data_IF_576653701785
#
_entry.id   IF_576653701785
#
_cell.length_a   1.000
_cell.length_b   1.000
_cell.length_c   1.000
_cell.angle_alpha   90.00
_cell.angle_beta   90.00
_cell.angle_gamma   90.00
#
_symmetry.space_group_name_H-M   'P 1'
#
loop_
_entity.id
_entity.type
_entity.pdbx_description
1 polymer ?
#
# COMPACT_ATOMS: atom_id res chain seq x y z
N UNK A 1 -18.02 2.91 11.60
CA UNK A 1 -17.31 3.84 12.63
C UNK A 1 -16.27 4.12 11.53
N UNK A 2 -16.43 5.32 11.30
CA UNK A 2 -15.73 6.25 10.21
C UNK A 2 -13.74 6.72 10.68
N UNK A 3 -13.20 5.87 10.23
CA UNK A 3 -11.94 6.81 10.35
C UNK A 3 -11.96 8.33 9.67
N UNK A 4 -12.16 9.29 10.53
CA UNK A 4 -12.33 10.44 10.72
C UNK A 4 -11.44 11.38 11.40
N UNK A 5 -10.44 10.45 12.04
CA UNK A 5 -9.29 10.99 12.76
C UNK A 5 -8.26 11.73 11.85
N UNK A 6 -7.76 12.53 12.35
CA UNK A 6 -6.57 13.47 11.77
C UNK A 6 -5.40 12.40 11.57
N UNK A 7 -4.71 11.70 12.47
CA UNK A 7 -4.66 10.45 12.27
C UNK A 7 -4.51 9.47 10.88
N UNK A 8 -5.61 9.48 11.03
CA UNK A 8 -6.48 8.12 9.30
C UNK A 8 -6.39 9.09 8.18
N UNK A 9 -6.37 10.28 8.51
CA UNK A 9 -5.90 11.57 7.19
C UNK A 9 -4.34 11.57 6.93
N UNK A 10 -3.63 11.73 7.84
CA UNK A 10 -2.07 11.55 7.98
C UNK A 10 -1.98 10.21 6.93
N UNK A 11 -2.42 9.48 7.72
CA UNK A 11 -1.62 7.41 7.50
C UNK A 11 -2.15 7.50 5.45
N UNK A 12 -3.32 8.45 5.20
CA UNK A 12 -3.96 8.01 4.04
C UNK A 12 -3.25 9.16 2.79
N UNK A 13 -2.56 10.24 3.67
CA UNK A 13 -1.70 10.71 2.76
C UNK A 13 -0.21 10.24 2.72
N UNK A 14 0.35 10.07 3.95
CA UNK A 14 1.93 9.90 3.65
C UNK A 14 1.66 8.11 2.40
N UNK A 15 0.52 7.57 2.86
CA UNK A 15 0.65 6.22 1.59
C UNK A 15 0.05 6.68 0.25
N UNK A 16 -0.46 7.69 -0.29
CA UNK A 16 -0.34 8.71 -1.41
C UNK A 16 0.60 9.19 -2.04
N UNK A 17 1.99 9.91 -1.01
CA UNK A 17 3.01 10.48 -1.25
C UNK A 17 3.75 9.48 -1.92
N UNK A 18 3.89 8.11 -1.26
CA UNK A 18 4.97 6.96 -1.59
C UNK A 18 3.82 6.13 -2.56
N UNK A 19 2.99 6.36 -3.24
CA UNK A 19 2.28 5.77 -4.37
C UNK A 19 2.85 6.78 -5.61
N UNK A 20 2.64 8.34 -5.06
CA UNK A 20 3.05 9.23 -6.30
C UNK A 20 4.40 9.53 -6.52
N UNK A 21 5.11 8.68 -5.73
CA UNK A 21 6.92 8.83 -5.41
C UNK A 21 7.58 8.65 -7.15
N UNK A 22 8.36 9.26 -7.77
CA UNK A 22 9.01 9.26 -8.74
C UNK A 22 10.16 8.35 -8.33
N UNK A 23 10.65 6.84 -9.67
CA UNK A 23 11.26 5.94 -9.44
C UNK A 23 10.93 4.86 -8.23
N UNK A 24 11.81 4.27 -8.58
CA UNK A 24 11.83 2.64 -7.51
C UNK A 24 10.74 2.11 -6.64
N UNK A 25 9.66 2.08 -7.77
CA UNK A 25 8.25 1.43 -7.87
C UNK A 25 8.37 0.79 -6.62
N UNK A 26 8.79 -0.30 -6.73
CA UNK A 26 9.19 -1.66 -5.13
C UNK A 26 9.70 -1.27 -3.74
N UNK A 27 10.20 -0.28 -3.87
CA UNK A 27 11.25 0.55 -3.09
C UNK A 27 9.76 1.42 -2.01
N UNK A 28 9.05 2.13 -2.97
CA UNK A 28 8.12 2.93 -2.61
C UNK A 28 6.77 2.27 -2.02
N UNK A 29 6.96 0.78 -2.39
CA UNK A 29 5.66 -0.12 -2.54
C UNK A 29 5.99 -1.05 -0.98
N UNK A 30 6.96 -1.00 -0.75
CA UNK A 30 7.31 -1.16 0.44
C UNK A 30 7.80 -0.91 1.78
N UNK A 31 7.84 0.65 1.33
CA UNK A 31 7.56 2.03 2.61
C UNK A 31 5.73 2.00 2.61
N UNK A 32 5.14 1.98 1.43
CA UNK A 32 3.90 2.01 1.34
C UNK A 32 3.73 0.78 2.60
N UNK A 33 3.97 0.13 2.51
CA UNK A 33 3.27 -1.33 3.28
C UNK A 33 3.53 -1.14 4.40
N UNK A 34 4.76 -0.77 5.13
CA UNK A 34 5.24 -0.55 6.17
C UNK A 34 4.28 0.25 7.15
N UNK A 35 4.44 1.43 6.10
CA UNK A 35 2.82 2.73 6.59
C UNK A 35 1.91 2.19 6.81
N UNK A 36 1.02 1.46 5.88
CA UNK A 36 0.12 0.65 6.37
C UNK A 36 -0.08 -0.21 7.19
N UNK A 37 0.74 -1.07 8.07
CA UNK A 37 1.04 -1.89 8.77
C UNK A 37 1.49 -0.99 10.03
N UNK A 38 1.69 -0.05 10.22
CA UNK A 38 2.08 0.83 11.45
C UNK A 38 0.87 1.24 11.65
N UNK A 39 -0.63 1.96 10.35
CA UNK A 39 -1.49 2.63 10.77
C UNK A 39 -2.52 1.42 11.38
N UNK A 40 -2.76 0.43 11.15
CA UNK A 40 -3.72 -1.04 10.93
C UNK A 40 -2.96 -1.30 12.53
N UNK A 41 -1.73 -1.28 13.16
CA UNK A 41 -1.34 -1.50 14.41
C UNK A 41 -1.31 -0.70 15.42
N UNK A 42 -1.68 0.76 15.29
CA UNK A 42 -2.38 1.79 15.87
C UNK A 42 -3.53 1.85 15.82
N UNK A 43 -4.19 1.52 15.02
CA UNK A 43 -5.66 1.24 15.12
C UNK A 43 -5.97 2.61 14.34
N UNK A 44 -5.37 3.39 13.46
CA UNK A 44 -5.45 4.58 12.65
C UNK A 44 -6.46 4.25 11.42
N UNK A 45 -6.60 3.40 11.10
CA UNK A 45 -6.57 2.14 10.12
C UNK A 45 -7.77 1.21 10.06
N UNK A 46 -8.39 0.72 9.12
CA UNK A 46 -9.28 -0.48 9.69
C UNK A 46 -8.63 -1.48 8.62
N UNK A 47 -8.51 -2.48 8.90
CA UNK A 47 -8.19 -3.61 7.98
C UNK A 47 -9.38 -4.52 7.25
N UNK A 48 -10.00 -3.98 6.63
CA UNK A 48 -11.14 -4.44 5.59
C UNK A 48 -10.48 -6.02 4.92
N UNK A 49 -11.68 -6.95 4.68
CA UNK A 49 -11.20 -7.75 3.66
C UNK A 49 -10.68 -7.68 2.60
N UNK A 50 -10.96 -6.13 2.30
CA UNK A 50 -10.76 -5.81 0.83
C UNK A 50 -9.22 -5.63 0.80
N UNK A 51 -8.59 -4.86 2.15
CA UNK A 51 -7.06 -4.58 2.03
C UNK A 51 -6.32 -5.78 2.41
N UNK A 52 -7.09 -6.86 2.83
CA UNK A 52 -6.18 -7.75 3.14
C UNK A 52 -5.85 -8.49 1.49
N UNK A 53 -6.57 -8.75 0.75
CA UNK A 53 -6.77 -9.63 -0.58
C UNK A 53 -5.26 -8.89 -1.50
N UNK A 54 -5.96 -6.97 -0.98
CA UNK A 54 -4.73 -6.24 -1.93
C UNK A 54 -3.23 -6.47 -0.98
N UNK A 55 -2.92 -6.60 -0.13
CA UNK A 55 -1.94 -6.60 0.44
C UNK A 55 -1.08 -7.92 0.23
N UNK A 56 -2.20 -8.85 0.22
CA UNK A 56 -1.33 -10.43 0.02
C UNK A 56 -1.04 -10.20 -1.31
N UNK A 57 -1.55 -9.97 -2.41
CA UNK A 57 -1.22 -9.68 -3.78
C UNK A 57 0.37 -8.93 -3.93
N UNK A 58 -0.19 -7.68 -3.01
CA UNK A 58 1.26 -7.00 -3.30
C UNK A 58 2.05 -7.44 -2.46
N UNK A 59 2.44 -8.38 -1.57
CA UNK A 59 3.19 -9.05 -1.13
C UNK A 59 3.91 -9.92 -2.15
N UNK A 60 3.11 -10.68 -2.73
CA UNK A 60 3.45 -11.99 -3.79
C UNK A 60 4.55 -10.78 -4.71
N UNK A 61 3.98 -9.95 -5.36
CA UNK A 61 4.40 -9.02 -6.37
C UNK A 61 5.85 -8.62 -5.77
N UNK A 62 6.35 -8.22 -4.93
CA UNK A 62 7.31 -8.09 -4.14
C UNK A 62 8.18 -8.87 -4.08
N UNK A 63 7.84 -10.15 -3.30
CA UNK A 63 8.83 -11.06 -3.36
C UNK A 63 9.26 -11.94 -4.58
N UNK A 64 8.52 -11.95 -5.72
CA UNK A 64 8.99 -11.78 -6.88
C UNK A 64 10.04 -10.93 -7.64
N UNK A 65 9.69 -9.81 -7.26
CA UNK A 65 11.66 -9.01 -7.11
C UNK A 65 12.37 -9.48 -6.56
N UNK A 66 12.26 -9.56 -5.42
CA UNK A 66 14.10 -9.87 -4.66
C UNK A 66 14.48 -11.26 -4.82
N UNK A 67 13.48 -12.41 -6.01
CA UNK A 67 13.85 -13.44 -6.21
C UNK A 67 14.06 -13.80 -7.92
N UNK A 68 13.95 -12.37 -8.73
CA UNK A 68 13.88 -12.50 -10.19
C UNK A 68 13.92 -10.95 -10.81
N UNK A 69 15.14 -11.07 -11.81
CA UNK A 69 15.21 -9.78 -12.56
C UNK A 69 13.92 -9.10 -13.11
N UNK A 70 12.95 -9.45 -12.61
CA UNK A 70 11.36 -9.08 -13.32
C UNK A 70 11.23 -7.50 -13.06
N UNK A 71 11.87 -6.69 -12.85
CA UNK A 71 11.91 -5.33 -12.37
C UNK A 71 11.13 -4.38 -13.26
N UNK A 72 10.66 -4.57 -14.42
CA UNK A 72 9.70 -3.58 -15.52
C UNK A 72 7.76 -4.24 -15.01
N UNK A 73 7.89 -6.08 -14.92
CA UNK A 73 6.86 -6.51 -14.38
C UNK A 73 5.85 -6.38 -12.84
N UNK A 74 6.86 -6.64 -11.89
CA UNK A 74 6.74 -6.05 -10.55
C UNK A 74 6.13 -5.48 -10.09
N UNK A 75 7.13 -4.46 -11.05
CA UNK A 75 7.19 -2.50 -10.66
C UNK A 75 5.68 -2.04 -11.31
N UNK A 76 5.01 -2.45 -12.06
CA UNK A 76 3.81 -2.20 -12.79
C UNK A 76 2.89 -2.78 -12.28
N UNK A 77 3.00 -4.59 -11.61
CA UNK A 77 1.86 -4.66 -10.64
C UNK A 77 1.81 -4.15 -9.70
N UNK A 78 2.78 -3.57 -8.69
CA UNK A 78 2.77 -3.17 -7.62
C UNK A 78 2.46 -1.49 -7.57
N UNK A 79 2.70 -0.93 -8.90
CA UNK A 79 1.70 0.59 -8.81
C UNK A 79 0.09 0.47 -8.79
N UNK A 80 -0.45 -0.59 -9.99
CA UNK A 80 -1.73 -1.15 -10.10
C UNK A 80 -2.39 -1.66 -8.83
N UNK A 81 -1.33 -2.30 -7.67
CA UNK A 81 -2.21 -2.97 -6.61
C UNK A 81 -2.12 -1.55 -5.42
N UNK A 82 -1.35 -0.69 -5.90
CA UNK A 82 -0.55 0.15 -4.60
C UNK A 82 -2.12 1.38 -4.97
N UNK A 83 -2.91 1.71 -6.65
CA UNK A 83 -3.86 2.27 -6.53
C UNK A 83 -4.81 1.76 -6.08
N UNK A 84 -5.67 0.35 -5.90
CA UNK A 84 -6.52 -0.21 -5.68
C UNK A 84 -6.56 0.12 -3.94
N UNK A 85 -5.00 0.04 -3.71
CA UNK A 85 -5.70 -0.23 -1.79
C UNK A 85 -5.62 1.40 -1.86
N UNK A 86 -5.62 2.62 -2.33
CA UNK A 86 -5.46 4.09 -1.98
C UNK A 86 -6.88 4.50 -2.12
N UNK A 87 -7.64 3.18 -3.46
CA UNK A 87 -9.19 3.76 -3.45
C UNK A 87 -10.18 3.16 -2.45
N UNK A 88 -9.36 2.23 -2.03
CA UNK A 88 -10.16 0.93 -0.87
C UNK A 88 -10.10 1.76 0.68
N UNK A 89 -9.00 2.36 0.81
CA UNK A 89 -8.79 3.98 1.88
C UNK A 89 -9.70 5.26 2.38
N UNK A 90 -10.18 5.01 0.43
CA UNK A 90 -11.35 6.72 0.82
C UNK A 90 -12.16 5.70 1.17
N UNK A 91 -12.71 4.27 1.28
CA UNK A 91 -13.90 3.98 0.90
C UNK A 91 -14.41 3.49 2.14
N UNK A 92 -13.72 2.75 2.93
CA UNK A 92 -13.78 2.34 4.53
C UNK A 92 -13.37 3.91 5.55
#
# INVERSE_FOLDING_TARGET
MTTEGEEAGTARTDVRDLIAAKGHAVVNARAAVTRLETAFAAGHLERTPALDLYLGDLMRALEQDDGEKLGGKSAEAARFILRAIDRELDRA
#
